data_IF_590763275205
#
_entry.id   IF_590763275205
#
_cell.length_a   1.000
_cell.length_b   1.000
_cell.length_c   1.000
_cell.angle_alpha   90.00
_cell.angle_beta   90.00
_cell.angle_gamma   90.00
#
_symmetry.space_group_name_H-M   'P 1'
#
loop_
_entity.id
_entity.type
_entity.pdbx_description
1 polymer ?
#
# COMPACT_ATOMS: atom_id res chain seq x y z
N UNK A 1 23.59 52.46 64.25
CA UNK A 1 22.69 52.10 62.91
C UNK A 1 22.66 53.27 62.14
N UNK A 2 22.22 53.66 60.92
CA UNK A 2 21.83 54.32 60.14
C UNK A 2 21.88 53.30 58.74
N UNK A 3 20.32 53.71 57.97
CA UNK A 3 19.20 55.08 58.20
C UNK A 3 19.54 55.48 56.85
N UNK A 4 18.41 55.27 55.75
CA UNK A 4 17.94 55.99 54.49
C UNK A 4 18.70 55.61 53.19
N UNK A 5 17.76 55.41 52.30
CA UNK A 5 18.20 55.26 51.02
C UNK A 5 17.49 56.41 50.04
N UNK A 6 18.01 56.75 48.92
CA UNK A 6 17.60 57.60 47.77
C UNK A 6 17.88 57.17 46.39
N UNK A 7 17.57 57.08 45.33
CA UNK A 7 16.38 57.13 45.16
C UNK A 7 16.16 57.83 43.69
N UNK A 8 16.24 57.83 42.82
CA UNK A 8 15.20 57.85 41.52
C UNK A 8 15.22 57.27 39.73
N UNK A 9 14.35 56.48 39.94
CA UNK A 9 13.48 56.42 38.38
C UNK A 9 12.82 58.18 37.77
N UNK A 10 12.46 57.77 36.44
CA UNK A 10 12.08 56.42 35.28
C UNK A 10 12.89 57.36 34.32
N UNK A 11 12.71 56.17 33.34
CA UNK A 11 11.16 56.27 32.28
C UNK A 11 10.79 55.12 31.51
N UNK A 12 9.91 54.77 31.72
CA UNK A 12 9.04 53.78 30.51
C UNK A 12 8.31 54.92 29.40
N UNK A 13 8.24 54.84 28.11
CA UNK A 13 7.32 53.00 27.36
C UNK A 13 7.41 53.41 25.89
N UNK A 14 6.59 53.15 25.18
CA UNK A 14 5.96 51.67 24.98
C UNK A 14 6.54 50.98 23.41
N UNK A 15 5.89 49.92 24.05
CA UNK A 15 5.97 48.76 22.39
C UNK A 15 5.41 47.28 22.56
N UNK A 16 3.99 47.22 22.91
CA UNK A 16 2.89 46.07 22.25
C UNK A 16 3.53 45.09 21.99
N UNK A 17 3.16 44.23 22.88
CA UNK A 17 1.92 42.75 22.74
C UNK A 17 1.95 42.36 21.54
N UNK A 18 1.73 41.49 21.00
CA UNK A 18 1.94 39.82 21.55
C UNK A 18 2.06 38.82 19.84
N UNK A 19 2.88 38.11 19.96
CA UNK A 19 2.27 36.70 20.86
C UNK A 19 3.57 35.37 20.51
N UNK A 20 3.12 34.41 21.18
CA UNK A 20 3.74 33.34 20.44
C UNK A 20 2.86 32.36 19.58
N UNK A 21 3.88 31.71 18.28
CA UNK A 21 3.40 30.50 18.00
C UNK A 21 4.95 30.56 16.74
N UNK A 22 5.18 29.64 16.16
CA UNK A 22 5.19 28.24 16.67
C UNK A 22 5.66 26.95 15.54
N UNK A 23 6.54 26.32 15.50
CA UNK A 23 6.74 25.44 13.76
C UNK A 23 8.27 26.65 13.40
N UNK A 24 8.91 25.96 13.39
CA UNK A 24 10.78 25.57 12.43
C UNK A 24 11.21 24.61 13.32
N UNK A 25 10.59 23.88 13.25
CA UNK A 25 11.60 22.49 13.36
C UNK A 25 11.21 21.17 12.49
N UNK A 26 10.73 21.47 11.38
CA UNK A 26 10.61 20.32 10.43
C UNK A 26 10.66 20.62 8.95
N UNK A 27 12.24 21.67 8.93
CA UNK A 27 12.86 21.43 7.46
C UNK A 27 13.85 20.64 7.23
N UNK A 28 13.22 19.18 7.54
CA UNK A 28 13.64 17.57 6.87
C UNK A 28 12.63 17.10 6.37
N UNK A 29 12.57 17.79 5.09
CA UNK A 29 11.77 17.02 3.35
C UNK A 29 12.28 15.60 3.86
N UNK A 30 11.58 14.87 4.31
CA UNK A 30 11.95 13.01 3.70
C UNK A 30 11.04 13.10 2.65
N UNK A 31 11.66 12.65 1.31
CA UNK A 31 11.28 13.39 0.29
C UNK A 31 11.00 11.29 0.02
N UNK A 32 9.23 10.57 0.29
CA UNK A 32 9.22 9.53 -0.11
C UNK A 32 8.67 9.50 -1.42
N UNK A 33 9.61 9.47 -2.04
CA UNK A 33 9.03 8.79 -3.40
C UNK A 33 8.52 7.94 -3.98
N UNK A 34 7.30 7.74 -4.52
CA UNK A 34 6.35 6.52 -4.68
C UNK A 34 7.04 6.28 -6.16
N UNK A 35 8.10 6.00 -6.22
CA UNK A 35 8.51 4.94 -7.41
C UNK A 35 7.46 3.84 -7.32
N UNK A 36 6.61 3.88 -8.46
CA UNK A 36 6.17 2.72 -8.77
C UNK A 36 7.24 1.91 -9.35
N UNK A 37 7.45 1.07 -8.16
CA UNK A 37 9.16 -0.05 -8.91
C UNK A 37 7.97 -0.82 -9.57
N UNK A 38 7.91 -0.41 -10.65
CA UNK A 38 7.65 -1.59 -12.07
C UNK A 38 8.90 -3.09 -11.58
N UNK A 39 8.45 -4.01 -11.00
CA UNK A 39 9.23 -4.97 -10.74
C UNK A 39 9.96 -5.24 -11.96
N UNK A 40 11.55 -4.57 -11.62
CA UNK A 40 12.28 -4.60 -12.93
C UNK A 40 12.44 -6.70 -12.93
N UNK A 41 11.58 -6.48 -14.95
CA UNK A 41 11.51 -7.88 -15.48
C UNK A 41 12.78 -8.90 -15.12
N UNK A 42 12.77 -9.94 -13.98
CA UNK A 42 13.32 -10.77 -13.43
C UNK A 42 14.01 -11.06 -14.67
N UNK A 43 15.39 -11.41 -15.04
CA UNK A 43 15.69 -11.93 -15.97
C UNK A 43 15.23 -13.80 -16.00
N UNK A 44 14.68 -14.20 -17.00
CA UNK A 44 14.12 -15.88 -16.95
C UNK A 44 15.15 -16.22 -16.59
N UNK A 45 15.08 -16.98 -15.26
CA UNK A 45 15.08 -18.10 -14.67
C UNK A 45 14.56 -19.09 -15.22
N UNK A 46 14.75 -20.77 -15.01
CA UNK A 46 13.98 -21.81 -15.36
C UNK A 46 12.47 -21.63 -14.50
N UNK A 47 11.29 -21.78 -15.84
CA UNK A 47 9.94 -21.46 -15.88
C UNK A 47 9.51 -21.96 -14.34
N UNK A 48 9.93 -21.93 -14.10
CA UNK A 48 8.90 -23.12 -12.67
C UNK A 48 7.67 -23.14 -12.94
N UNK A 49 7.03 -24.26 -12.62
CA UNK A 49 5.64 -24.63 -12.78
C UNK A 49 5.02 -25.01 -11.94
N UNK A 50 3.80 -24.88 -11.18
CA UNK A 50 3.28 -25.33 -10.34
C UNK A 50 1.77 -26.04 -10.57
N UNK A 51 1.25 -26.84 -9.68
CA UNK A 51 -0.29 -27.78 -10.20
C UNK A 51 -0.87 -27.58 -9.09
N UNK A 52 -1.74 -25.86 -9.68
CA UNK A 52 -2.48 -25.71 -8.93
C UNK A 52 -3.63 -25.01 -9.39
N UNK A 53 -4.90 -25.74 -8.50
CA UNK A 53 -6.71 -25.67 -8.22
C UNK A 53 -6.64 -23.98 -8.38
N UNK A 54 -7.10 -23.09 -9.38
CA UNK A 54 -7.59 -21.95 -8.94
C UNK A 54 -8.96 -22.11 -8.84
N UNK A 55 -10.02 -21.02 -8.04
CA UNK A 55 -11.48 -20.91 -8.36
C UNK A 55 -11.50 -19.57 -7.07
N UNK A 56 -12.26 -18.55 -8.06
CA UNK A 56 -12.73 -17.42 -8.11
C UNK A 56 -14.18 -17.56 -8.09
N UNK A 57 -14.79 -17.11 -6.90
CA UNK A 57 -16.18 -17.35 -6.55
C UNK A 57 -17.11 -18.47 -6.80
N UNK A 58 -16.13 -19.52 -6.51
CA UNK A 58 -16.19 -20.91 -6.79
C UNK A 58 -16.26 -21.09 -8.33
N UNK A 59 -15.60 -20.37 -9.36
CA UNK A 59 -15.63 -20.89 -10.48
C UNK A 59 -14.06 -21.13 -10.89
N UNK A 60 -14.08 -22.20 -11.26
CA UNK A 60 -12.54 -23.20 -11.80
C UNK A 60 -12.07 -22.22 -12.86
N UNK A 61 -10.69 -21.59 -13.03
CA UNK A 61 -9.85 -20.75 -13.69
C UNK A 61 -8.72 -22.35 -13.96
N UNK A 62 -8.47 -22.81 -13.04
CA UNK A 62 -7.34 -23.98 -13.51
C UNK A 62 -7.68 -24.90 -12.46
N UNK A 63 -7.02 -26.19 -12.95
CA UNK A 63 -7.04 -27.46 -11.77
C UNK A 63 -5.44 -27.95 -12.34
N UNK A 64 -5.75 -28.86 -11.42
CA UNK A 64 -4.47 -29.46 -11.21
C UNK A 64 -3.54 -30.93 -11.99
N UNK A 65 -4.62 -31.00 -12.74
CA UNK A 65 -3.84 -32.00 -14.22
C UNK A 65 -3.08 -30.80 -14.98
N UNK A 66 -3.49 -29.11 -15.22
CA UNK A 66 -2.79 -28.08 -15.76
C UNK A 66 -1.81 -27.70 -15.29
N UNK A 67 -0.30 -27.99 -15.16
CA UNK A 67 0.82 -26.28 -14.59
C UNK A 67 0.69 -25.02 -15.05
N UNK A 68 0.67 -24.24 -14.05
CA UNK A 68 0.64 -22.79 -14.29
C UNK A 68 1.89 -22.26 -14.08
N UNK A 69 2.42 -20.81 -15.02
CA UNK A 69 3.62 -20.58 -14.69
C UNK A 69 3.59 -19.78 -13.29
N UNK A 70 2.39 -19.33 -12.64
CA UNK A 70 2.04 -18.61 -11.47
C UNK A 70 0.58 -17.88 -11.72
N UNK A 71 0.37 -17.62 -10.11
CA UNK A 71 -0.87 -16.69 -10.07
C UNK A 71 -0.84 -15.70 -9.34
N UNK A 72 -1.66 -14.25 -10.03
CA UNK A 72 -1.41 -13.12 -9.77
C UNK A 72 -3.05 -12.92 -8.74
N UNK A 73 -2.92 -12.21 -7.78
CA UNK A 73 -4.75 -11.69 -6.65
C UNK A 73 -4.42 -10.28 -6.43
N UNK A 74 -5.17 -9.48 -7.29
CA UNK A 74 -4.61 -7.86 -7.29
C UNK A 74 -6.24 -7.11 -6.59
N UNK A 75 -6.14 -5.92 -5.57
CA UNK A 75 -7.31 -5.47 -5.45
C UNK A 75 -6.79 -3.92 -5.80
N UNK A 76 -7.82 -3.73 -6.98
CA UNK A 76 -7.46 -2.05 -7.46
C UNK A 76 -8.74 -1.25 -7.10
N UNK A 77 -8.94 -1.55 -6.51
CA UNK A 77 -10.20 -0.58 -5.38
C UNK A 77 -11.55 -0.19 -6.02
N UNK A 78 -11.84 -1.18 -6.99
CA UNK A 78 -13.15 -1.24 -7.87
C UNK A 78 -14.17 -1.81 -7.39
N UNK A 79 -13.80 -3.00 -6.14
CA UNK A 79 -14.93 -3.67 -5.46
C UNK A 79 -14.41 -5.13 -5.61
N UNK A 80 -14.03 -5.38 -6.47
CA UNK A 80 -13.76 -6.91 -6.56
C UNK A 80 -11.75 -7.03 -6.43
N UNK A 81 -11.83 -8.11 -6.43
CA UNK A 81 -9.92 -8.88 -6.63
C UNK A 81 -10.07 -9.27 -8.35
N UNK A 82 -8.90 -8.71 -8.71
CA UNK A 82 -8.24 -9.09 -10.28
C UNK A 82 -7.55 -10.58 -9.85
N UNK A 83 -7.83 -11.48 -10.45
CA UNK A 83 -7.17 -13.18 -10.84
C UNK A 83 -6.28 -13.09 -11.67
N UNK A 84 -5.70 -13.52 -12.18
CA UNK A 84 -4.34 -13.58 -13.63
C UNK A 84 -4.00 -14.94 -13.37
N UNK A 85 -3.88 -15.92 -14.00
CA UNK A 85 -3.28 -17.66 -13.81
C UNK A 85 -3.22 -17.02 -15.07
N UNK A 86 -1.42 -17.12 -14.82
CA UNK A 86 -0.08 -17.63 -16.07
C UNK A 86 0.07 -18.85 -16.78
N UNK A 87 -0.41 -19.22 -18.16
CA UNK A 87 0.11 -20.18 -18.55
C UNK A 87 1.27 -20.73 -18.87
N UNK A 88 2.36 -21.98 -18.82
CA UNK A 88 3.79 -22.26 -19.47
C UNK A 88 3.45 -21.62 -20.63
N UNK A 89 4.74 -20.83 -21.22
CA UNK A 89 4.63 -20.53 -22.91
C UNK A 89 4.59 -19.38 -22.76
N UNK A 90 4.13 -18.61 -22.19
CA UNK A 90 3.80 -17.05 -21.81
C UNK A 90 2.44 -16.83 -22.94
N UNK A 91 1.46 -17.36 -23.33
CA UNK A 91 0.45 -16.84 -23.93
C UNK A 91 -0.32 -15.98 -23.13
N UNK A 92 -1.80 -15.16 -23.28
CA UNK A 92 -2.10 -14.18 -22.32
C UNK A 92 -2.98 -15.21 -21.38
N UNK A 93 -2.60 -14.68 -20.46
CA UNK A 93 -3.21 -15.13 -18.53
C UNK A 93 -4.73 -15.09 -19.00
N UNK A 94 -5.29 -16.19 -17.98
CA UNK A 94 -6.49 -16.47 -17.79
C UNK A 94 -7.13 -15.53 -16.70
N UNK A 95 -8.19 -14.40 -16.92
CA UNK A 95 -8.52 -13.72 -15.97
C UNK A 95 -10.12 -13.84 -15.02
N UNK A 96 -10.12 -13.36 -14.32
CA UNK A 96 -11.10 -13.43 -13.60
C UNK A 96 -11.58 -11.88 -12.51
N UNK A 97 -12.67 -11.29 -12.21
CA UNK A 97 -13.05 -10.53 -11.22
C UNK A 97 -13.80 -11.73 -10.40
N UNK A 98 -13.36 -11.44 -9.00
CA UNK A 98 -13.84 -11.92 -7.48
C UNK A 98 -14.11 -11.41 -6.25
N UNK A 99 -15.13 -12.11 -5.62
CA UNK A 99 -15.04 -11.50 -3.85
C UNK A 99 -14.33 -12.21 -2.95
N UNK A 100 -14.40 -13.76 -3.78
CA UNK A 100 -13.46 -14.60 -2.84
C UNK A 100 -12.41 -15.40 -4.12
N UNK A 101 -11.28 -15.93 -3.85
CA UNK A 101 -10.19 -16.74 -4.24
C UNK A 101 -9.92 -17.53 -3.55
N UNK A 102 -9.79 -18.72 -3.88
CA UNK A 102 -9.36 -20.16 -3.43
C UNK A 102 -8.24 -20.22 -4.28
N UNK A 103 -6.70 -20.82 -3.45
CA UNK A 103 -5.94 -21.30 -4.51
C UNK A 103 -5.39 -22.92 -3.23
N UNK A 104 -5.72 -23.88 -4.56
CA UNK A 104 -5.30 -24.92 -3.71
C UNK A 104 -4.47 -25.78 -4.41
N UNK A 105 -3.29 -26.84 -3.58
CA UNK A 105 -2.55 -27.68 -4.40
C UNK A 105 -1.75 -28.81 -3.52
N UNK A 106 -0.53 -28.95 -4.26
CA UNK A 106 0.43 -29.82 -3.03
C UNK A 106 0.78 -28.24 -2.18
N UNK A 107 2.09 -28.08 -1.30
CA UNK A 107 2.58 -27.65 -0.59
C UNK A 107 3.08 -26.48 -1.63
N UNK A 108 2.63 -25.20 -1.66
CA UNK A 108 2.80 -24.53 -2.27
C UNK A 108 2.94 -22.66 -1.32
N UNK A 109 4.19 -21.89 -1.66
CA UNK A 109 4.01 -20.58 -1.57
C UNK A 109 3.83 -19.21 -1.92
N UNK A 110 3.08 -18.21 -1.17
CA UNK A 110 2.79 -17.13 -2.14
C UNK A 110 3.55 -15.66 -1.33
N UNK A 111 3.35 -14.49 -1.98
CA UNK A 111 4.24 -13.62 -1.86
C UNK A 111 2.68 -12.37 -1.77
N UNK A 112 3.00 -12.49 -0.35
CA UNK A 112 1.66 -10.99 0.36
C UNK A 112 2.63 -10.03 1.14
N UNK A 113 1.81 -8.75 1.20
CA UNK A 113 2.60 -7.78 1.98
C UNK A 113 4.55 -7.52 2.02
N UNK A 114 5.04 -7.77 1.14
CA UNK A 114 6.76 -7.58 1.38
C UNK A 114 6.93 -8.69 1.90
N UNK A 115 5.99 -9.86 1.89
CA UNK A 115 6.91 -11.06 2.55
C UNK A 115 6.35 -12.81 1.74
N UNK A 116 7.06 -13.43 1.81
CA UNK A 116 6.79 -15.11 1.27
C UNK A 116 5.98 -16.04 2.59
N UNK A 117 4.50 -16.36 2.44
CA UNK A 117 4.41 -17.31 3.63
C UNK A 117 4.43 -18.43 2.81
N UNK A 118 3.81 -19.41 3.63
CA UNK A 118 4.26 -21.26 3.56
C UNK A 118 5.36 -22.18 3.68
N UNK A 119 5.27 -23.21 3.49
CA UNK A 119 4.34 -24.28 2.56
C UNK A 119 2.87 -24.15 3.26
N UNK A 120 1.74 -23.76 2.31
CA UNK A 120 -0.12 -24.16 2.64
C UNK A 120 -0.23 -25.27 1.45
N UNK A 121 -1.34 -25.83 1.93
CA UNK A 121 -2.15 -26.76 0.59
C UNK A 121 -3.08 -26.01 0.27
N UNK A 122 -3.35 -25.13 0.81
CA UNK A 122 -4.87 -24.22 0.42
C UNK A 122 -4.87 -23.29 0.95
N UNK A 123 -4.73 -22.04 0.15
CA UNK A 123 -5.57 -20.61 1.06
C UNK A 123 -6.80 -20.02 0.51
N UNK A 124 -7.57 -19.07 0.91
CA UNK A 124 -8.45 -18.62 0.53
C UNK A 124 -8.07 -16.79 1.06
N UNK A 125 -8.34 -16.25 -0.16
CA UNK A 125 -8.63 -14.47 0.02
C UNK A 125 -9.60 -14.17 0.20
N UNK A 126 -10.24 -13.05 0.39
CA UNK A 126 -11.79 -12.39 0.53
C UNK A 126 -11.59 -10.87 0.16
N UNK A 127 -12.04 -10.47 -0.47
CA UNK A 127 -11.97 -9.21 -0.50
C UNK A 127 -13.19 -8.62 0.41
N UNK A 128 -12.78 -7.55 0.95
CA UNK A 128 -13.93 -6.75 2.23
C UNK A 128 -13.60 -5.17 1.84
N UNK A 129 -14.88 -4.77 0.85
CA UNK A 129 -14.66 -3.81 0.51
C UNK A 129 -14.93 -2.45 1.65
N UNK A 130 -13.93 -1.24 1.46
CA UNK A 130 -14.07 -0.60 2.51
C UNK A 130 -13.69 -1.01 4.19
N UNK A 131 -13.30 -2.15 4.17
CA UNK A 131 -12.58 -2.62 5.35
C UNK A 131 -11.44 -1.94 6.10
N UNK A 132 -11.02 -1.19 5.51
CA UNK A 132 -10.34 0.17 6.24
C UNK A 132 -11.02 1.19 5.49
N UNK A 133 -10.85 2.80 6.51
CA UNK A 133 -10.26 4.02 6.51
C UNK A 133 -9.32 4.48 6.55
N UNK A 134 -8.89 4.91 5.81
CA UNK A 134 -7.36 5.76 5.14
C UNK A 134 -7.08 7.12 5.30
N UNK A 135 -6.53 8.03 6.44
CA UNK A 135 -6.45 9.79 5.80
C UNK A 135 -5.17 9.56 4.64
N UNK A 136 -5.66 9.74 3.45
CA UNK A 136 -4.27 9.81 2.29
C UNK A 136 -4.54 11.47 2.62
N UNK A 137 -3.19 11.98 1.88
CA UNK A 137 -2.77 13.14 1.86
C UNK A 137 -3.75 13.83 0.59
N UNK A 138 -4.66 14.64 0.69
CA UNK A 138 -5.06 15.76 -0.31
C UNK A 138 -4.64 15.81 -1.61
N UNK A 139 -4.86 15.00 -2.64
CA UNK A 139 -5.02 15.23 -4.02
C UNK A 139 -4.19 15.94 -4.39
N UNK A 140 -3.50 16.76 -4.90
CA UNK A 140 -2.78 18.15 -5.39
C UNK A 140 -2.96 18.54 -7.13
N UNK A 141 -4.48 18.53 -7.06
CA UNK A 141 -5.72 18.96 -8.41
C UNK A 141 -6.95 18.97 -8.21
N UNK A 142 -7.05 18.45 -7.28
CA UNK A 142 -9.09 18.55 -6.53
C UNK A 142 -8.78 20.41 -5.99
N UNK A 143 -9.92 20.86 -6.72
CA UNK A 143 -9.87 22.17 -6.22
C UNK A 143 -8.92 23.42 -6.75
N UNK A 144 -8.93 23.25 -8.35
CA UNK A 144 -8.61 24.87 -8.41
C UNK A 144 -10.13 25.22 -9.11
N UNK A 145 -10.28 26.57 -9.28
CA UNK A 145 -11.47 27.27 -9.27
C UNK A 145 -11.08 27.73 -11.02
N UNK A 146 -11.55 27.32 -12.02
CA UNK A 146 -11.11 28.21 -13.24
C UNK A 146 -11.70 29.75 -13.14
N UNK A 147 -10.81 30.69 -13.21
CA UNK A 147 -10.96 31.62 -13.41
C UNK A 147 -11.16 32.55 -14.90
#
# INVERSE_FOLDING_TARGET
GSARGSGRAPRRAPGRRDARAGGAVWDACRFVVRGLVRPAAAAPGPSVTHRLRVEADGVLLSDLDRPVAGVAVSAPGDGYAEVAVRLPGGGEPVRATAAAVTISGPDFRYHADGRVAGPVRTRTWTLHPAAWSLTLPAHPGGDAPAW
#
